data_IF_214849918326
#
_entry.id   IF_214849918326
#
_cell.length_a   1.000
_cell.length_b   1.000
_cell.length_c   1.000
_cell.angle_alpha   90.00
_cell.angle_beta   90.00
_cell.angle_gamma   90.00
#
_symmetry.space_group_name_H-M   'P 1'
#
loop_
_entity.id
_entity.type
_entity.pdbx_description
1 polymer ?
#
# COMPACT_ATOMS: atom_id res chain seq x y z
N UNK A 1 11.48 14.49 -4.44
CA UNK A 1 10.99 13.68 -3.51
C UNK A 1 10.98 13.75 -2.17
N UNK A 2 11.00 13.61 -1.08
CA UNK A 2 11.45 13.87 0.58
C UNK A 2 11.21 12.41 0.51
N UNK A 3 12.07 11.70 1.58
CA UNK A 3 11.97 10.84 2.46
C UNK A 3 11.04 10.71 4.20
N UNK A 4 9.77 9.70 3.62
CA UNK A 4 8.59 9.47 4.42
C UNK A 4 8.60 8.39 5.52
N UNK A 5 8.88 8.41 6.72
CA UNK A 5 8.54 8.02 7.81
C UNK A 5 6.90 7.34 7.83
N UNK A 6 6.94 6.05 7.52
CA UNK A 6 5.40 5.26 7.62
C UNK A 6 5.48 4.25 8.51
N UNK A 7 4.05 3.85 9.09
CA UNK A 7 3.99 2.94 10.01
C UNK A 7 2.39 2.82 10.54
N UNK A 8 2.30 1.78 11.20
CA UNK A 8 1.17 1.53 11.50
C UNK A 8 0.53 0.91 13.03
N UNK A 9 0.18 1.52 13.37
CA UNK A 9 -0.25 1.29 15.19
C UNK A 9 -1.17 0.23 14.87
N UNK A 10 -2.15 0.00 13.83
CA UNK A 10 -3.07 -1.19 14.25
C UNK A 10 -2.68 -3.00 14.36
N UNK A 11 -1.05 -2.77 13.69
CA UNK A 11 0.18 -3.63 13.67
C UNK A 11 0.66 -3.47 14.88
N UNK A 12 0.99 -3.24 15.61
CA UNK A 12 1.81 -2.71 17.03
C UNK A 12 2.92 -1.70 16.51
N UNK A 13 3.28 -0.97 15.63
CA UNK A 13 4.50 -0.36 15.28
C UNK A 13 3.99 0.99 15.77
N UNK A 14 5.32 1.19 16.12
CA UNK A 14 5.54 2.59 16.87
C UNK A 14 6.33 3.74 15.84
N UNK A 15 6.69 4.52 15.97
CA UNK A 15 7.29 5.49 14.99
C UNK A 15 8.82 5.03 14.79
N UNK A 16 9.53 4.50 16.02
CA UNK A 16 10.55 3.27 15.62
C UNK A 16 10.71 2.05 14.77
N UNK A 17 9.31 1.87 14.61
CA UNK A 17 9.24 0.89 13.36
C UNK A 17 9.47 1.25 12.03
N UNK A 18 9.16 2.55 12.29
CA UNK A 18 8.50 3.05 10.81
C UNK A 18 9.29 2.64 9.39
N UNK A 19 8.84 2.56 8.45
CA UNK A 19 9.85 2.27 7.27
C UNK A 19 9.68 3.53 6.07
N UNK A 20 10.47 3.59 5.09
CA UNK A 20 11.07 4.48 5.17
C UNK A 20 10.82 4.51 3.26
N UNK A 21 9.67 5.74 2.70
CA UNK A 21 9.04 5.70 1.42
C UNK A 21 9.56 7.43 1.42
N UNK A 22 9.78 7.21 -0.38
CA UNK A 22 10.10 8.45 -1.17
C UNK A 22 8.97 8.50 -1.87
N UNK A 23 8.29 9.81 -1.58
CA UNK A 23 7.41 10.07 -2.13
C UNK A 23 7.59 12.11 -2.56
N UNK A 24 6.17 12.79 -3.03
CA UNK A 24 6.71 14.13 -3.03
C UNK A 24 5.22 14.98 -1.98
N UNK A 25 4.31 13.92 -1.14
CA UNK A 25 3.48 14.17 -0.10
C UNK A 25 3.33 13.12 0.78
N UNK A 26 2.91 13.55 2.05
CA UNK A 26 2.82 12.57 2.91
C UNK A 26 1.69 11.89 2.46
N UNK A 27 0.66 12.18 1.38
CA UNK A 27 0.18 11.23 1.25
C UNK A 27 0.26 10.03 -0.20
N UNK A 28 0.44 10.06 -0.53
CA UNK A 28 1.18 9.31 -1.45
C UNK A 28 2.22 8.72 -0.70
N UNK A 29 3.18 8.73 0.08
CA UNK A 29 4.43 7.98 1.17
C UNK A 29 2.99 7.05 1.77
N UNK A 30 2.06 7.31 2.16
CA UNK A 30 1.03 6.40 2.60
C UNK A 30 0.35 5.66 1.72
N UNK A 31 0.10 5.41 0.67
CA UNK A 31 -0.22 5.05 -0.89
C UNK A 31 1.19 3.79 -1.26
N UNK A 32 2.12 4.57 -0.66
CA UNK A 32 3.55 3.47 -1.30
C UNK A 32 3.94 2.17 0.31
N UNK A 33 3.18 2.83 0.80
CA UNK A 33 3.35 1.75 1.90
C UNK A 33 2.08 0.63 2.19
N UNK A 34 0.69 1.28 1.60
CA UNK A 34 0.18 0.20 1.81
C UNK A 34 0.19 -0.63 0.53
N UNK A 35 0.85 -0.50 -0.65
CA UNK A 35 1.57 -1.29 -1.92
C UNK A 35 2.24 -2.43 -1.54
N UNK A 36 3.33 -1.56 -0.81
CA UNK A 36 4.35 -2.27 0.03
C UNK A 36 3.73 -3.32 1.02
N UNK A 37 2.43 -2.95 1.90
CA UNK A 37 2.11 -4.07 3.21
C UNK A 37 1.67 -5.22 2.20
N UNK A 38 0.64 -5.08 1.12
CA UNK A 38 -0.46 -6.22 0.25
C UNK A 38 1.31 -6.90 -0.60
N UNK A 39 2.21 -5.89 -0.91
CA UNK A 39 3.14 -7.03 -1.62
C UNK A 39 3.63 -8.09 -0.66
N UNK A 40 4.10 -7.85 0.19
CA UNK A 40 4.82 -8.03 1.12
C UNK A 40 3.97 -9.40 2.45
N UNK A 41 3.10 -8.89 2.50
CA UNK A 41 2.32 -10.23 2.67
C UNK A 41 1.50 -11.12 1.92
N UNK A 42 1.50 -10.74 0.88
CA UNK A 42 1.30 -11.73 -0.43
C UNK A 42 -0.73 -12.03 -0.16
N UNK A 43 -1.08 -11.06 0.55
CA UNK A 43 -2.66 -11.40 1.39
C UNK A 43 -3.22 -10.57 0.55
N UNK A 44 -3.14 -9.27 0.08
CA UNK A 44 -3.64 -8.49 -0.71
C UNK A 44 -4.93 -8.06 0.32
N UNK A 45 -4.93 -7.96 1.45
CA UNK A 45 -6.36 -7.56 2.25
C UNK A 45 -6.63 -6.05 1.88
N UNK A 46 -5.34 -4.81 1.96
CA UNK A 46 -5.66 -3.60 1.34
C UNK A 46 -6.65 -3.25 0.24
N UNK A 47 -5.84 -3.79 -1.02
CA UNK A 47 -6.19 -3.42 -2.36
C UNK A 47 -7.59 -4.80 -2.60
N UNK A 48 -8.06 -5.55 -1.92
CA UNK A 48 -9.15 -6.50 -2.05
C UNK A 48 -10.52 -6.00 -1.16
N UNK A 49 -10.11 -4.77 -0.10
CA UNK A 49 -10.71 -4.04 0.60
C UNK A 49 -11.29 -4.79 1.63
N UNK A 50 -10.46 -5.80 2.27
CA UNK A 50 -10.60 -6.85 3.57
C UNK A 50 -9.96 -5.95 5.00
N UNK A 51 -9.32 -4.85 4.85
CA UNK A 51 -8.55 -4.15 5.52
C UNK A 51 -8.35 -2.90 5.09
N UNK A 52 -8.83 -2.08 6.08
CA UNK A 52 -8.31 -0.48 5.74
C UNK A 52 -7.67 0.29 6.94
N UNK A 53 -6.26 -0.50 7.02
CA UNK A 53 -5.81 0.38 8.38
C UNK A 53 -5.45 1.61 8.13
N UNK A 54 -5.59 2.25 9.15
CA UNK A 54 -4.41 3.63 9.43
C UNK A 54 -3.31 3.93 9.66
N UNK A 55 -2.63 4.26 9.12
CA UNK A 55 -0.80 4.71 9.12
C UNK A 55 -1.01 6.20 9.48
N UNK A 56 -0.16 6.09 10.23
CA UNK A 56 0.83 7.46 10.63
C UNK A 56 1.68 7.53 9.08
N UNK A 57 1.84 9.16 9.15
CA UNK A 57 3.31 9.62 8.30
C UNK A 57 4.08 10.82 8.68
N UNK A 58 5.17 11.17 8.74
CA UNK A 58 6.01 12.29 9.48
C UNK A 58 7.23 12.24 8.29
N UNK A 59 7.52 13.42 8.34
CA UNK A 59 9.12 14.07 7.33
C UNK A 59 9.67 14.35 8.30
N UNK A 60 10.74 13.52 8.75
CA UNK A 60 11.63 13.31 9.49
C UNK A 60 11.22 13.71 10.87
N UNK A 61 11.63 14.30 11.95
CA UNK A 61 10.90 14.85 13.54
C UNK A 61 9.86 15.81 13.10
N UNK A 62 9.34 15.65 11.80
CA UNK A 62 8.03 16.91 11.58
C UNK A 62 6.63 16.31 12.45
N UNK A 63 6.11 16.89 12.50
CA UNK A 63 4.60 16.49 12.93
C UNK A 63 4.13 15.30 12.25
N UNK A 64 3.18 14.61 12.68
CA UNK A 64 2.55 13.33 12.23
C UNK A 64 1.29 13.62 11.94
N UNK A 65 1.31 13.08 10.49
CA UNK A 65 -0.12 12.80 9.96
C UNK A 65 -1.10 11.82 10.00
N UNK A 66 -2.18 11.45 9.81
CA UNK A 66 -2.64 10.10 9.79
C UNK A 66 -3.65 9.64 8.47
N UNK A 67 -3.36 8.43 7.84
CA UNK A 67 -4.17 8.37 6.76
C UNK A 67 -4.81 7.06 6.78
N UNK A 68 -6.34 7.01 6.60
CA UNK A 68 -6.78 5.36 6.54
C UNK A 68 -5.97 5.34 4.69
N UNK A 69 -5.76 4.16 4.32
CA UNK A 69 -5.60 3.69 3.54
C UNK A 69 -6.54 2.88 2.67
N UNK A 70 -6.90 2.90 1.34
CA UNK A 70 -7.70 1.71 0.79
C UNK A 70 -7.03 1.44 -0.45
N UNK A 71 -7.04 0.42 -1.25
CA UNK A 71 -7.36 0.38 -2.55
C UNK A 71 -8.28 -0.44 -3.12
N UNK A 72 -8.03 -0.32 -4.69
CA UNK A 72 -8.84 -1.01 -5.21
C UNK A 72 -8.51 -2.05 -6.60
N UNK A 73 -9.01 -3.74 -6.23
CA UNK A 73 -8.90 -4.41 -7.67
C UNK A 73 -9.46 -3.62 -8.98
N UNK A 74 -8.74 -3.53 -9.73
CA UNK A 74 -9.41 -3.09 -10.95
C UNK A 74 -9.97 -4.32 -12.06
N UNK A 75 -11.00 -5.27 -12.25
CA UNK A 75 -11.07 -5.88 -13.84
C UNK A 75 -10.08 -5.73 -15.07
N UNK A 76 -9.44 -6.54 -14.74
CA UNK A 76 -8.99 -6.70 -16.43
C UNK A 76 -9.38 -7.82 -17.08
N UNK A 77 -9.73 -7.86 -18.36
CA UNK A 77 -10.27 -9.10 -19.28
C UNK A 77 -9.17 -8.96 -20.36
N UNK A 78 -8.68 -10.52 -20.51
CA UNK A 78 -8.10 -10.50 -21.81
C UNK A 78 -8.65 -12.15 -22.83
N UNK A 79 -8.54 -12.44 -24.09
CA UNK A 79 -9.19 -13.20 -24.94
C UNK A 79 -7.92 -13.69 -25.33
N UNK A 80 -7.56 -14.57 -25.89
CA UNK A 80 -6.49 -15.52 -27.21
C UNK A 80 -7.28 -16.59 -27.26
N UNK A 81 -6.77 -16.86 -29.22
CA UNK A 81 -7.52 -17.51 -29.95
C UNK A 81 -7.07 -19.24 -29.37
N UNK A 82 -8.08 -20.05 -29.67
CA UNK A 82 -8.23 -21.85 -29.74
C UNK A 82 -7.67 -21.91 -30.84
N UNK A 83 -6.38 -22.71 -30.85
CA UNK A 83 -6.33 -23.34 -32.28
C UNK A 83 -7.46 -24.75 -32.25
N UNK A 84 -8.16 -24.95 -33.12
CA UNK A 84 -9.00 -26.38 -33.38
C UNK A 84 -7.70 -27.13 -33.50
N UNK A 85 -7.94 -28.44 -32.81
CA UNK A 85 -7.39 -29.80 -33.34
C UNK A 85 -7.78 -30.06 -34.39
N UNK A 86 -7.93 -30.06 -35.44
CA UNK A 86 -8.71 -30.40 -36.48
C UNK A 86 -8.11 -32.24 -36.58
N UNK A 87 -9.01 -32.67 -35.59
CA UNK A 87 -8.63 -34.54 -36.39
C UNK A 87 -9.59 -35.22 -35.26
#
# INVERSE_FOLDING_TARGET
>A
MNTYLVWCPEEGEEREDAREFEARDESEAAQLWAEHDDWWSADYHIVSGISEPVVCVALGDGPVARYRVHGECVAQYYARPVSEEVK
#
